data_IF_076445076430
#
_entry.id   IF_076445076430
#
_cell.length_a   1.000
_cell.length_b   1.000
_cell.length_c   1.000
_cell.angle_alpha   90.00
_cell.angle_beta   90.00
_cell.angle_gamma   90.00
#
_symmetry.space_group_name_H-M   'P 1'
#
loop_
_entity.id
_entity.type
_entity.pdbx_description
1 polymer ?
#
# COMPACT_ATOMS: atom_id res chain seq x y z
N UNK A 1 12.89 -17.68 -11.54
CA UNK A 1 12.42 -16.57 -10.85
C UNK A 1 11.11 -17.33 -9.78
N UNK A 2 10.60 -16.83 -8.69
CA UNK A 2 10.06 -17.63 -8.42
C UNK A 2 8.62 -17.06 -8.54
N UNK A 3 7.43 -18.18 -8.87
CA UNK A 3 6.24 -18.24 -9.27
C UNK A 3 4.93 -16.94 -8.26
N UNK A 4 4.05 -16.55 -9.17
CA UNK A 4 3.25 -15.76 -8.34
C UNK A 4 2.93 -16.83 -6.98
N UNK A 5 2.15 -17.67 -7.19
CA UNK A 5 1.75 -18.82 -6.57
C UNK A 5 2.98 -19.12 -5.56
N UNK A 6 3.86 -18.97 -5.51
CA UNK A 6 5.20 -18.89 -4.72
C UNK A 6 5.51 -17.92 -3.84
N UNK A 7 5.47 -16.88 -4.55
CA UNK A 7 5.09 -15.23 -3.83
C UNK A 7 3.93 -15.34 -2.58
N UNK A 8 2.52 -16.15 -3.09
CA UNK A 8 1.71 -15.74 -2.04
C UNK A 8 1.81 -16.54 -0.95
N UNK A 9 2.60 -17.52 -0.89
CA UNK A 9 2.91 -18.90 -0.18
C UNK A 9 4.24 -17.94 1.32
N UNK A 10 4.59 -16.71 0.66
CA UNK A 10 4.84 -16.08 1.65
C UNK A 10 4.33 -15.56 3.11
N UNK A 11 3.22 -15.13 2.53
CA UNK A 11 1.95 -14.54 3.51
C UNK A 11 1.46 -16.18 4.25
N UNK A 12 1.51 -17.60 4.07
CA UNK A 12 1.25 -17.86 4.64
C UNK A 12 1.34 -18.11 6.09
N UNK A 13 0.62 -18.75 7.18
CA UNK A 13 0.36 -18.62 8.54
C UNK A 13 -0.64 -17.53 9.09
N UNK A 14 -0.81 -17.92 10.28
CA UNK A 14 -1.79 -16.95 11.45
C UNK A 14 -0.92 -15.55 11.03
N UNK A 15 -2.29 -14.64 11.52
CA UNK A 15 -2.11 -13.55 11.70
C UNK A 15 -2.66 -12.62 12.56
N UNK A 16 -2.40 -12.13 13.02
CA UNK A 16 -2.98 -11.68 14.62
C UNK A 16 -3.28 -9.76 14.31
N UNK A 17 -4.35 -9.13 14.25
CA UNK A 17 -4.35 -7.69 14.17
C UNK A 17 -5.62 -6.98 14.24
N UNK A 18 -5.92 -6.22 13.50
CA UNK A 18 -7.19 -5.13 13.57
C UNK A 18 -7.26 -4.26 12.14
N UNK A 19 -8.76 -4.48 11.36
CA UNK A 19 -9.28 -3.94 10.31
C UNK A 19 -9.49 -2.13 11.07
N UNK A 20 -8.54 -1.24 10.94
CA UNK A 20 -8.82 -0.05 11.17
C UNK A 20 -9.85 0.37 10.55
N UNK A 21 -11.20 1.03 10.04
CA UNK A 21 -11.66 1.78 9.03
C UNK A 21 -11.60 3.42 9.46
N UNK A 22 -11.35 4.00 8.16
CA UNK A 22 -10.84 5.51 8.20
C UNK A 22 -11.35 6.14 7.58
N UNK A 23 -11.83 7.40 7.88
CA UNK A 23 -12.26 8.42 6.56
C UNK A 23 -11.59 8.75 5.96
N UNK A 24 -11.97 9.34 4.50
CA UNK A 24 -10.90 9.74 3.61
C UNK A 24 -9.54 10.69 3.99
N UNK A 25 -10.04 11.32 4.89
CA UNK A 25 -9.29 12.24 5.90
C UNK A 25 -8.42 11.83 6.54
N UNK A 26 -8.15 10.39 6.54
CA UNK A 26 -7.37 9.67 8.18
C UNK A 26 -7.75 9.55 9.17
N UNK A 27 -9.12 10.00 9.68
CA UNK A 27 -9.57 10.15 11.13
C UNK A 27 -10.45 8.41 10.96
N UNK A 28 -9.79 7.95 12.20
CA UNK A 28 -10.64 6.73 12.55
C UNK A 28 -11.90 6.49 12.96
N UNK A 29 -12.48 5.71 12.24
CA UNK A 29 -14.12 5.53 12.37
C UNK A 29 -14.45 4.50 13.11
N UNK A 30 -13.68 3.22 13.32
CA UNK A 30 -13.81 2.00 13.40
C UNK A 30 -13.15 1.10 13.57
N UNK A 31 -12.20 0.33 14.67
CA UNK A 31 -11.40 -0.43 14.77
C UNK A 31 -11.91 -2.09 15.23
N UNK A 32 -11.71 -3.04 14.36
CA UNK A 32 -12.42 -4.19 14.24
C UNK A 32 -10.72 -5.57 14.22
N UNK A 33 -11.42 -6.07 15.67
CA UNK A 33 -10.02 -7.17 15.83
C UNK A 33 -10.18 -8.62 14.88
N UNK A 34 -8.89 -8.34 14.64
CA UNK A 34 -8.98 -9.67 13.19
C UNK A 34 -8.19 -11.20 13.80
N UNK A 35 -8.57 -12.05 12.77
CA UNK A 35 -7.33 -13.33 12.41
C UNK A 35 -7.87 -13.40 11.01
N UNK A 36 -6.55 -13.64 10.65
CA UNK A 36 -6.20 -13.83 9.39
C UNK A 36 -5.24 -14.65 8.71
N UNK A 37 -5.80 -16.03 8.56
CA UNK A 37 -5.28 -17.49 8.48
C UNK A 37 -4.98 -17.75 6.77
N UNK A 38 -4.01 -18.09 6.34
CA UNK A 38 -3.30 -18.45 4.80
C UNK A 38 -2.71 -19.90 5.42
N UNK A 39 -3.38 -21.13 5.08
CA UNK A 39 -3.33 -22.68 5.05
C UNK A 39 -2.90 -23.08 4.08
N UNK A 40 -1.88 -23.34 3.29
CA UNK A 40 -1.18 -24.51 2.66
C UNK A 40 -1.84 -25.47 2.37
N UNK A 41 -2.97 -26.17 2.10
CA UNK A 41 -2.92 -27.79 1.63
C UNK A 41 -2.32 -28.50 0.41
N UNK A 42 -2.83 -29.44 0.32
CA UNK A 42 -2.67 -30.29 -0.78
C UNK A 42 -1.10 -29.92 -1.18
N UNK A 43 -0.49 -30.10 -0.62
CA UNK A 43 1.11 -30.36 -0.66
C UNK A 43 1.48 -28.62 -1.07
N UNK A 44 0.98 -27.27 -0.81
CA UNK A 44 0.92 -26.05 -0.89
C UNK A 44 0.19 -25.87 -2.58
N UNK A 45 -0.54 -26.63 -3.05
CA UNK A 45 -1.24 -26.05 -4.63
C UNK A 45 -2.58 -25.71 -4.36
N UNK A 46 -3.13 -25.96 -2.98
CA UNK A 46 -4.39 -25.02 -2.36
C UNK A 46 -4.14 -24.15 -1.47
N UNK A 47 -4.95 -22.78 -1.41
CA UNK A 47 -4.72 -22.08 -0.25
C UNK A 47 -6.15 -21.90 0.54
N UNK A 48 -6.29 -22.44 1.43
CA UNK A 48 -7.54 -21.98 2.40
C UNK A 48 -7.21 -20.84 2.97
N UNK A 49 -7.65 -19.67 3.34
CA UNK A 49 -7.66 -18.16 3.91
C UNK A 49 -8.88 -18.13 4.73
N UNK A 50 -8.94 -18.27 6.00
CA UNK A 50 -9.72 -17.78 6.97
C UNK A 50 -10.11 -16.20 7.15
N UNK A 51 -10.61 -15.48 7.36
CA UNK A 51 -11.10 -14.46 8.10
C UNK A 51 -11.66 -14.09 8.81
N UNK A 52 -11.26 -14.11 10.41
CA UNK A 52 -12.29 -14.09 11.32
C UNK A 52 -12.36 -12.77 11.64
N UNK A 53 -13.02 -11.47 12.06
CA UNK A 53 -13.74 -10.67 12.56
C UNK A 53 -14.18 -10.74 13.38
N UNK A 54 -14.04 -9.88 14.35
CA UNK A 54 -15.04 -9.38 15.82
C UNK A 54 -15.59 -8.11 16.37
N UNK A 55 -16.06 -7.76 15.58
CA UNK A 55 -16.57 -6.50 15.83
C UNK A 55 -17.80 -6.46 16.94
N UNK A 56 -17.49 -5.14 17.78
CA UNK A 56 -17.77 -5.19 18.73
C UNK A 56 -19.47 -4.71 18.71
N UNK A 57 -19.95 -5.87 19.48
CA UNK A 57 -21.53 -6.11 20.14
C UNK A 57 -21.94 -6.84 19.24
N UNK A 58 -21.50 -7.67 18.35
CA UNK A 58 -21.93 -8.39 17.41
C UNK A 58 -21.22 -9.89 17.76
N UNK A 59 -21.54 -11.32 16.95
CA UNK A 59 -21.20 -11.86 17.01
C UNK A 59 -20.18 -12.10 15.77
N UNK A 60 -18.86 -12.99 15.96
CA UNK A 60 -17.18 -13.08 14.82
C UNK A 60 -18.00 -13.38 13.69
N UNK A 61 -17.81 -12.96 12.84
CA UNK A 61 -17.73 -13.25 11.13
C UNK A 61 -17.02 -13.86 10.95
N UNK A 62 -17.15 -14.77 10.38
CA UNK A 62 -15.96 -15.66 9.34
C UNK A 62 -16.34 -15.93 7.79
N UNK A 63 -15.21 -15.72 7.48
CA UNK A 63 -14.93 -15.73 5.67
C UNK A 63 -14.36 -16.98 5.68
N UNK A 64 -14.41 -18.24 4.31
CA UNK A 64 -13.60 -19.17 4.39
C UNK A 64 -13.66 -19.13 2.72
N UNK A 65 -12.23 -18.65 2.02
CA UNK A 65 -11.91 -18.61 0.72
C UNK A 65 -10.82 -20.07 0.37
N UNK A 66 -11.18 -20.94 -0.37
CA UNK A 66 -10.18 -21.61 -0.94
C UNK A 66 -9.47 -21.40 -2.75
N UNK A 67 -8.71 -21.68 -2.46
CA UNK A 67 -8.47 -21.33 -4.02
C UNK A 67 -7.17 -22.07 -4.78
N UNK A 68 -6.78 -22.56 -5.86
CA UNK A 68 -5.41 -23.05 -6.36
C UNK A 68 -4.34 -22.31 -7.64
N UNK A 69 -5.51 -21.03 -7.69
CA UNK A 69 -4.85 -19.91 -8.85
C UNK A 69 -5.18 -18.91 -8.28
N UNK A 70 -4.52 -17.87 -8.87
CA UNK A 70 -4.43 -16.42 -8.33
C UNK A 70 -5.56 -15.63 -9.62
N UNK A 71 -5.90 -14.57 -9.17
CA UNK A 71 -6.87 -14.04 -10.04
C UNK A 71 -5.80 -13.00 -10.75
N UNK A 72 -5.98 -12.71 -12.13
CA UNK A 72 -5.01 -11.68 -12.73
C UNK A 72 -4.81 -10.29 -12.02
N UNK A 73 -5.89 -10.03 -11.48
CA UNK A 73 -6.41 -8.48 -10.55
C UNK A 73 -5.41 -8.35 -8.85
N UNK A 74 -4.39 -9.66 -8.65
CA UNK A 74 -3.68 -9.97 -8.00
C UNK A 74 -2.07 -10.31 -8.25
N UNK A 75 -0.93 -9.17 -7.54
CA UNK A 75 0.18 -9.57 -7.70
C UNK A 75 0.83 -9.88 -6.17
N UNK A 76 2.03 -10.54 -6.56
CA UNK A 76 2.78 -10.53 -5.34
C UNK A 76 4.57 -10.06 -5.99
N UNK A 77 5.24 -9.56 -5.11
CA UNK A 77 6.82 -9.70 -5.19
C UNK A 77 7.07 -10.68 -4.62
N UNK A 78 8.89 -10.39 -4.70
CA UNK A 78 9.63 -11.71 -4.58
C UNK A 78 9.22 -11.77 -2.81
N UNK A 79 9.36 -10.57 -1.88
CA UNK A 79 9.55 -10.78 -0.16
C UNK A 79 7.71 -11.14 -0.07
N UNK A 80 6.44 -11.36 -0.81
CA UNK A 80 5.46 -11.40 -0.09
C UNK A 80 4.52 -10.15 -0.19
N UNK A 81 5.20 -8.85 -0.10
CA UNK A 81 4.30 -8.01 -0.66
C UNK A 81 3.46 -8.22 -1.78
N UNK A 82 2.04 -8.01 -1.99
CA UNK A 82 1.49 -7.89 -2.69
C UNK A 82 0.34 -6.42 -2.93
N UNK A 83 -0.70 -6.07 -4.11
CA UNK A 83 -1.43 -5.74 -4.31
C UNK A 83 -2.72 -6.64 -4.50
N UNK A 84 -3.84 -6.23 -4.79
CA UNK A 84 -5.10 -6.70 -5.35
C UNK A 84 -6.18 -5.64 -5.42
N UNK A 85 -6.83 -5.89 -6.46
CA UNK A 85 -8.17 -4.44 -7.02
C UNK A 85 -8.21 -4.43 -7.77
N UNK A 86 -8.91 -3.49 -8.56
CA UNK A 86 -9.57 -3.04 -9.98
C UNK A 86 -8.17 -3.14 -10.76
N UNK A 87 -8.69 -3.95 -12.21
CA UNK A 87 -7.90 -4.10 -13.27
C UNK A 87 -7.96 -2.70 -14.19
N UNK A 88 -8.73 -2.23 -13.85
CA UNK A 88 -9.63 -1.18 -14.67
C UNK A 88 -10.48 0.02 -14.05
N UNK A 89 -9.79 1.30 -14.03
CA UNK A 89 -10.76 2.47 -13.67
C UNK A 89 -11.56 2.63 -14.51
N UNK A 90 -12.71 3.05 -14.49
CA UNK A 90 -13.96 3.95 -15.59
C UNK A 90 -15.16 4.52 -14.50
N UNK A 91 -15.37 5.33 -15.29
CA UNK A 91 -16.48 5.72 -15.36
C UNK A 91 -17.47 5.38 -14.51
N UNK A 92 -18.45 5.87 -13.51
CA UNK A 92 -19.37 5.11 -12.81
C UNK A 92 -19.24 3.86 -12.01
N UNK A 93 -18.12 3.51 -11.82
CA UNK A 93 -18.02 1.87 -11.47
C UNK A 93 -16.81 2.74 -9.57
N UNK A 94 -17.35 1.30 -8.70
CA UNK A 94 -16.40 1.72 -7.83
C UNK A 94 -15.13 1.16 -7.93
N UNK A 95 -13.99 1.75 -7.53
CA UNK A 95 -12.72 1.78 -7.98
C UNK A 95 -11.40 1.35 -6.58
N UNK A 96 -10.58 0.49 -6.43
CA UNK A 96 -10.02 0.64 -5.27
C UNK A 96 -8.72 -0.52 -5.62
N UNK A 97 -8.09 -0.41 -4.82
CA UNK A 97 -7.12 -1.34 -4.58
C UNK A 97 -6.71 -1.61 -2.92
N UNK A 98 -6.24 -3.28 -2.20
CA UNK A 98 -5.91 -3.67 -1.05
C UNK A 98 -3.85 -3.73 -1.74
N UNK A 99 -3.13 -2.77 -0.61
CA UNK A 99 -1.94 -3.08 -1.18
C UNK A 99 -1.46 -3.38 0.48
N UNK A 100 -0.34 -4.63 0.40
CA UNK A 100 0.14 -5.38 1.41
C UNK A 100 1.59 -5.38 1.72
N UNK A 101 2.06 -4.63 2.60
CA UNK A 101 3.43 -4.48 2.63
C UNK A 101 3.76 -5.98 3.95
N UNK A 102 4.74 -6.57 3.85
CA UNK A 102 5.28 -7.76 4.65
C UNK A 102 7.22 -7.33 5.48
N UNK A 103 6.97 -6.96 6.69
CA UNK A 103 8.54 -7.11 7.15
C UNK A 103 8.62 -8.25 8.24
N UNK A 104 9.09 -9.03 8.13
CA UNK A 104 9.67 -10.06 9.13
C UNK A 104 7.96 -10.78 9.92
N UNK A 105 7.72 -10.61 10.86
CA UNK A 105 6.45 -11.45 11.22
C UNK A 105 5.67 -9.96 11.70
N UNK A 106 5.78 -9.04 10.69
CA UNK A 106 4.63 -7.77 11.00
C UNK A 106 3.55 -7.90 9.29
N UNK A 107 3.12 -7.57 9.05
CA UNK A 107 2.22 -6.89 8.18
C UNK A 107 1.21 -5.97 7.83
N UNK A 108 1.45 -5.10 7.11
CA UNK A 108 0.25 -3.79 7.25
C UNK A 108 -0.09 -3.96 5.57
N UNK A 109 -1.69 -3.51 5.53
CA UNK A 109 -2.43 -3.81 4.83
C UNK A 109 -2.64 -2.02 4.44
N UNK A 110 -2.76 -2.09 3.25
CA UNK A 110 -4.22 -0.46 3.16
C UNK A 110 -5.06 -0.44 2.03
N UNK A 111 -6.31 -0.17 2.13
CA UNK A 111 -7.31 -0.71 1.27
C UNK A 111 -7.67 0.89 1.01
N UNK A 112 -7.60 1.17 -0.57
CA UNK A 112 -7.89 2.75 -0.67
C UNK A 112 -9.36 2.56 -2.03
N UNK A 113 -10.66 2.82 -1.52
CA UNK A 113 -11.61 3.20 -1.93
C UNK A 113 -12.38 4.22 -3.01
N UNK A 114 -12.32 4.28 -3.82
CA UNK A 114 -13.35 5.28 -4.59
C UNK A 114 -14.35 4.59 -4.70
N UNK A 115 -15.39 6.08 -4.59
CA UNK A 115 -16.99 6.02 -4.61
C UNK A 115 -17.22 5.98 -6.86
N UNK A 116 -18.28 5.93 -6.63
CA UNK A 116 -19.20 5.72 -8.28
C UNK A 116 -18.84 7.56 -8.92
N UNK A 117 -18.69 8.41 -7.79
CA UNK A 117 -18.54 9.93 -8.13
C UNK A 117 -16.69 9.97 -8.53
N UNK A 118 -16.01 8.92 -8.02
CA UNK A 118 -14.50 9.30 -8.77
C UNK A 118 -13.95 9.74 -7.25
N UNK A 119 -14.50 9.83 -6.25
CA UNK A 119 -13.75 10.38 -4.69
C UNK A 119 -13.45 9.55 -4.06
N UNK A 120 -12.06 9.50 -3.29
CA UNK A 120 -11.99 8.55 -1.48
C UNK A 120 -12.87 8.69 -0.92
N UNK A 121 -13.13 7.50 -0.62
CA UNK A 121 -14.78 7.43 -0.13
C UNK A 121 -14.21 6.58 1.18
N UNK A 122 -13.13 5.90 1.30
CA UNK A 122 -12.78 4.99 2.36
C UNK A 122 -11.69 4.57 2.57
N UNK A 123 -10.52 4.08 3.69
CA UNK A 123 -9.61 3.74 3.53
C UNK A 123 -9.76 2.68 4.31
N UNK A 124 -8.89 1.73 4.58
CA UNK A 124 -8.97 0.56 5.73
C UNK A 124 -7.66 0.26 6.13
N UNK A 125 -7.03 0.77 7.29
CA UNK A 125 -5.78 0.49 7.75
C UNK A 125 -5.78 -1.24 8.38
N UNK A 126 -4.52 -2.11 7.81
CA UNK A 126 -4.69 -3.22 8.74
C UNK A 126 -3.75 -3.88 8.99
N UNK A 127 -3.30 -3.89 10.46
CA UNK A 127 -2.33 -4.22 11.39
C UNK A 127 -2.40 -5.42 11.45
N UNK A 128 -1.19 -5.90 11.29
CA UNK A 128 -0.96 -7.63 11.70
C UNK A 128 0.27 -7.65 12.28
N UNK A 129 0.11 -9.38 13.50
CA UNK A 129 1.30 -10.09 13.27
C UNK A 129 1.28 -11.21 13.27
N UNK A 130 2.59 -12.04 13.26
CA UNK A 130 2.15 -13.36 12.97
C UNK A 130 2.12 -13.99 14.54
N UNK A 131 0.96 -14.88 15.09
CA UNK A 131 0.74 -15.66 16.06
C UNK A 131 1.89 -16.17 16.62
N UNK A 132 2.15 -15.48 18.03
CA UNK A 132 2.70 -15.99 18.89
C UNK A 132 4.05 -15.00 18.81
N UNK A 133 3.83 -13.83 17.78
CA UNK A 133 5.21 -12.98 18.06
C UNK A 133 4.95 -11.68 18.64
N UNK A 134 5.66 -10.68 19.34
CA UNK A 134 4.88 -9.20 19.92
C UNK A 134 4.59 -8.90 19.06
N UNK A 135 3.13 -8.21 19.16
CA UNK A 135 2.38 -7.01 18.32
C UNK A 135 3.61 -5.91 18.74
N UNK A 136 4.22 -5.45 17.62
CA UNK A 136 5.00 -3.94 17.66
C UNK A 136 4.45 -2.88 16.97
N UNK A 137 3.79 -2.22 18.05
CA UNK A 137 3.34 -0.37 17.67
C UNK A 137 4.35 0.35 17.63
N UNK A 138 4.35 0.98 16.30
CA UNK A 138 5.15 2.15 15.77
C UNK A 138 4.41 3.44 16.07
N UNK A 139 4.81 4.56 16.49
CA UNK A 139 4.69 5.78 16.80
C UNK A 139 3.76 6.11 15.22
N UNK A 140 2.86 6.59 14.93
CA UNK A 140 1.69 7.77 14.20
C UNK A 140 3.33 8.30 12.96
N UNK A 141 3.05 8.33 11.62
CA UNK A 141 4.24 8.67 11.06
C UNK A 141 3.69 10.40 11.25
N UNK A 142 5.14 10.90 11.29
CA UNK A 142 5.30 12.57 11.43
C UNK A 142 5.59 13.17 10.09
N UNK A 143 5.49 14.31 9.98
CA UNK A 143 6.61 14.80 8.14
C UNK A 143 8.05 14.48 8.51
N UNK A 144 8.27 14.81 9.71
CA UNK A 144 9.77 15.03 10.15
C UNK A 144 10.34 14.20 9.89
N UNK A 145 9.63 12.99 9.81
CA UNK A 145 10.16 11.49 9.41
C UNK A 145 10.18 10.75 8.14
N UNK A 146 9.86 12.07 6.91
CA UNK A 146 9.71 12.34 5.48
C UNK A 146 10.87 12.66 5.44
N UNK A 147 11.16 14.05 5.90
CA UNK A 147 12.32 14.78 5.38
C UNK A 147 13.92 14.11 5.53
N UNK A 148 14.36 14.49 4.33
CA UNK A 148 15.75 13.88 4.03
C UNK A 148 15.73 13.64 2.86
N UNK A 149 17.25 12.85 2.54
CA UNK A 149 17.75 11.78 1.32
C UNK A 149 17.61 10.31 1.37
N UNK A 150 17.04 10.07 0.98
CA UNK A 150 16.33 8.59 0.74
C UNK A 150 16.53 7.94 -0.50
N UNK A 151 17.73 6.95 -0.39
CA UNK A 151 18.09 6.17 -1.46
C UNK A 151 17.49 4.56 -0.92
N UNK A 152 17.41 3.79 -2.60
CA UNK A 152 17.20 2.28 -2.28
C UNK A 152 16.69 1.67 -3.73
N UNK A 153 15.81 0.44 -3.56
CA UNK A 153 15.59 0.15 -4.65
C UNK A 153 14.61 -0.04 -4.78
N UNK A 154 14.11 0.60 -6.21
CA UNK A 154 12.39 -0.23 -6.89
C UNK A 154 12.27 -1.54 -7.63
N UNK A 155 11.55 -2.27 -6.85
CA UNK A 155 11.23 -3.64 -7.82
C UNK A 155 9.93 -3.49 -7.75
N UNK A 156 9.70 -3.25 -9.43
CA UNK A 156 8.46 -3.77 -10.53
C UNK A 156 7.93 -5.13 -11.03
N UNK A 157 6.64 -5.30 -10.30
CA UNK A 157 6.21 -6.39 -11.18
C UNK A 157 4.80 -5.84 -12.10
N UNK A 158 4.58 -7.32 -13.10
CA UNK A 158 3.51 -6.41 -14.25
C UNK A 158 2.24 -7.50 -14.31
N UNK A 159 1.16 -6.52 -14.91
CA UNK A 159 -0.21 -7.90 -14.90
C UNK A 159 -0.17 -8.31 -15.98
N UNK A 160 1.23 -8.69 -16.92
CA UNK A 160 1.02 -9.61 -18.35
C UNK A 160 2.22 -10.30 -17.74
N UNK A 161 2.78 -10.38 -16.38
CA UNK A 161 3.81 -11.35 -16.01
C UNK A 161 5.52 -11.63 -16.90
N UNK A 162 5.56 -10.33 -17.65
CA UNK A 162 6.75 -9.91 -18.30
C UNK A 162 7.91 -10.12 -17.04
N UNK A 163 9.26 -10.32 -17.36
CA UNK A 163 10.32 -10.39 -16.08
C UNK A 163 9.89 -9.01 -15.58
N UNK A 164 10.33 -8.99 -14.08
CA UNK A 164 10.33 -8.20 -12.97
C UNK A 164 11.64 -6.84 -13.65
N UNK A 165 11.16 -5.66 -13.20
CA UNK A 165 12.45 -4.77 -13.72
C UNK A 165 13.08 -4.20 -12.17
N UNK A 166 14.08 -4.23 -11.95
CA UNK A 166 15.09 -3.76 -10.65
C UNK A 166 15.78 -2.34 -10.84
N UNK A 167 16.02 -1.19 -10.22
CA UNK A 167 16.34 -0.32 -10.24
C UNK A 167 16.85 0.80 -8.78
N UNK A 168 18.00 1.57 -9.46
CA UNK A 168 17.72 2.54 -7.97
C UNK A 168 16.83 3.58 -8.19
N UNK A 169 16.93 4.26 -6.65
CA UNK A 169 15.43 5.04 -6.43
C UNK A 169 16.44 6.11 -5.65
N UNK A 170 16.20 7.25 -6.07
CA UNK A 170 16.63 8.11 -5.23
C UNK A 170 15.24 9.20 -4.63
N UNK A 171 14.88 9.99 -3.77
CA UNK A 171 13.63 10.33 -3.10
C UNK A 171 14.87 11.80 -2.25
N UNK A 172 14.55 12.98 -2.48
CA UNK A 172 14.60 13.89 -1.39
C UNK A 172 13.51 14.71 -1.14
N UNK A 173 13.21 14.86 -0.02
CA UNK A 173 12.06 14.98 0.86
C UNK A 173 12.86 16.21 1.39
N UNK A 174 12.33 17.77 1.20
CA UNK A 174 12.90 19.30 2.02
C UNK A 174 11.19 20.08 2.44
N UNK A 175 11.57 20.54 3.80
CA UNK A 175 10.45 21.22 4.45
C UNK A 175 10.92 22.71 4.71
N UNK A 176 10.00 23.24 4.53
CA UNK A 176 9.85 24.71 4.55
C UNK A 176 8.66 25.36 5.01
N UNK A 177 8.43 25.69 6.26
CA UNK A 177 7.28 26.34 6.96
C UNK A 177 6.32 25.13 7.19
N UNK A 178 5.27 25.37 6.37
CA UNK A 178 3.53 24.86 6.05
C UNK A 178 4.47 23.71 4.59
N UNK A 179 5.44 24.04 4.02
CA UNK A 179 5.08 23.34 2.80
C UNK A 179 6.22 22.45 2.26
N UNK A 180 6.23 21.22 1.96
CA UNK A 180 6.93 19.91 1.75
C UNK A 180 7.71 20.35 -0.13
N UNK A 181 8.48 20.09 -0.14
CA UNK A 181 8.85 19.84 -1.46
C UNK A 181 9.13 18.47 -1.78
N UNK A 182 9.57 18.01 -2.66
CA UNK A 182 10.09 16.07 -3.09
C UNK A 182 10.82 16.47 -4.85
N UNK A 183 11.89 15.79 -4.44
CA UNK A 183 12.54 15.52 -5.59
C UNK A 183 12.89 13.90 -6.13
N UNK A 184 12.31 13.28 -7.15
CA UNK A 184 12.24 11.82 -7.01
C UNK A 184 13.11 11.56 -8.76
N UNK A 185 14.19 10.95 -8.17
CA UNK A 185 14.77 10.21 -9.18
C UNK A 185 14.57 8.59 -9.73
N UNK A 186 14.18 8.13 -10.54
CA UNK A 186 13.75 7.06 -11.02
C UNK A 186 14.47 5.98 -11.73
N UNK A 187 15.27 5.07 -11.47
CA UNK A 187 16.11 4.75 -12.60
C UNK A 187 17.55 6.31 -12.53
N UNK A 188 18.44 5.29 -13.53
CA UNK A 188 19.78 5.97 -14.08
C UNK A 188 18.72 7.26 -15.07
N UNK A 189 19.23 7.93 -14.97
CA UNK A 189 19.46 8.97 -16.09
C UNK A 189 18.24 9.69 -16.84
N UNK A 190 17.23 8.85 -15.48
CA UNK A 190 15.23 9.54 -15.54
C UNK A 190 15.39 10.88 -15.46
N UNK A 191 14.48 12.01 -15.97
CA UNK A 191 14.52 13.28 -15.15
C UNK A 191 13.76 13.03 -14.10
N UNK A 192 14.19 14.32 -13.27
CA UNK A 192 13.44 14.24 -11.58
C UNK A 192 12.22 14.79 -11.44
N UNK A 193 11.66 14.12 -11.15
CA UNK A 193 10.25 14.56 -10.75
C UNK A 193 10.03 15.49 -9.48
N UNK A 194 9.45 16.69 -9.96
CA UNK A 194 9.50 17.69 -8.77
C UNK A 194 7.98 17.88 -8.22
N UNK A 195 8.01 18.15 -7.04
CA UNK A 195 6.31 18.12 -6.63
C UNK A 195 6.47 18.85 -5.28
N UNK A 196 5.22 19.60 -4.81
CA UNK A 196 5.63 20.59 -3.74
C UNK A 196 4.18 20.84 -3.47
N UNK A 197 3.89 20.35 -1.69
CA UNK A 197 2.64 19.85 -1.50
C UNK A 197 2.58 21.08 0.13
N UNK A 198 1.47 21.37 0.61
CA UNK A 198 0.89 22.12 1.50
C UNK A 198 1.05 21.01 2.96
N UNK A 199 1.26 21.10 3.95
CA UNK A 199 1.18 20.50 5.29
C UNK A 199 0.04 21.00 5.88
N UNK A 200 -1.25 20.07 6.35
CA UNK A 200 -2.61 20.57 6.67
C UNK A 200 -3.00 19.66 7.83
N UNK A 201 -2.64 19.39 9.17
CA UNK A 201 -2.00 18.79 9.74
C UNK A 201 -1.63 17.31 9.86
N UNK A 202 -2.32 16.19 9.91
CA UNK A 202 -1.70 14.87 9.17
C UNK A 202 -1.73 14.66 7.68
N UNK A 203 -1.34 15.38 7.20
CA UNK A 203 -2.05 15.38 5.14
C UNK A 203 -0.93 16.37 5.26
N UNK A 204 -0.49 15.85 3.69
CA UNK A 204 0.32 17.09 2.84
C UNK A 204 -0.72 16.60 1.36
N UNK A 205 -0.61 17.98 0.55
CA UNK A 205 -1.94 18.40 -0.09
C UNK A 205 -0.79 18.66 -1.34
N UNK A 206 -0.85 17.66 -2.73
CA UNK A 206 0.01 18.31 -3.86
C UNK A 206 -1.10 18.53 -4.96
N UNK A 207 -1.51 19.96 -5.39
CA UNK A 207 -1.94 20.65 -6.11
C UNK A 207 -1.52 21.00 -7.38
N UNK A 208 -0.59 20.82 -7.00
CA UNK A 208 0.33 21.52 -9.23
C UNK A 208 0.32 20.32 -9.80
N UNK A 209 -0.14 19.03 -9.67
CA UNK A 209 0.39 18.15 -10.58
C UNK A 209 -0.84 18.23 -11.45
N UNK A 210 -0.10 16.90 -12.22
CA UNK A 210 -2.16 16.68 -13.22
C UNK A 210 -3.05 16.53 -12.42
N UNK A 211 -3.46 15.79 -11.48
CA UNK A 211 -4.64 15.72 -10.66
C UNK A 211 -3.81 16.28 -9.22
N UNK A 212 -4.71 16.58 -8.09
CA UNK A 212 -4.42 16.93 -6.71
C UNK A 212 -4.44 15.83 -5.63
N UNK A 213 -3.13 15.22 -5.25
CA UNK A 213 -2.53 13.68 -4.38
C UNK A 213 -2.62 14.30 -3.14
N UNK A 214 -3.09 13.57 -2.16
CA UNK A 214 -2.79 13.29 -0.95
C UNK A 214 -2.04 12.67 -0.42
N UNK A 215 -1.42 13.05 0.82
CA UNK A 215 -0.22 11.96 1.56
C UNK A 215 -0.90 12.03 2.67
N UNK A 216 -1.45 10.85 3.36
CA UNK A 216 -2.43 10.81 5.12
C UNK A 216 -0.96 10.57 5.62
N UNK A 217 -0.63 10.97 7.07
CA UNK A 217 -0.07 10.20 7.83
C UNK A 217 -0.62 9.48 8.65
N UNK A 218 -0.24 8.46 8.72
CA UNK A 218 -1.19 7.22 9.76
C UNK A 218 -0.47 6.36 10.85
N UNK A 219 -1.64 5.96 11.71
CA UNK A 219 -0.54 4.95 12.96
C UNK A 219 0.03 4.16 12.32
N UNK A 220 1.30 3.90 13.60
CA UNK A 220 1.97 2.55 13.07
C UNK A 220 3.28 2.98 11.83
N UNK A 221 3.27 3.91 11.49
CA UNK A 221 4.60 4.22 10.53
C UNK A 221 3.97 4.59 8.91
N UNK A 222 3.06 4.23 9.07
CA UNK A 222 2.05 4.22 8.16
C UNK A 222 1.41 5.75 7.25
N UNK A 223 1.45 5.40 6.01
CA UNK A 223 1.18 6.22 5.04
C UNK A 223 0.10 6.09 3.82
N UNK A 224 -0.44 6.83 3.37
CA UNK A 224 -1.65 6.67 2.84
C UNK A 224 -1.38 7.28 1.09
N UNK A 225 -1.25 7.39 0.00
CA UNK A 225 -0.81 8.04 -0.97
C UNK A 225 -1.92 8.20 -1.93
N UNK A 226 -2.54 8.95 -2.78
CA UNK A 226 -3.72 8.71 -3.64
C UNK A 226 -3.92 10.04 -4.22
N UNK A 227 -5.29 10.14 -5.43
CA UNK A 227 -5.84 11.26 -5.70
C UNK A 227 -6.73 11.27 -4.50
N UNK A 228 -7.13 12.50 -4.29
CA UNK A 228 -8.32 13.10 -3.35
C UNK A 228 -9.65 12.62 -4.53
N UNK A 229 -9.64 12.76 -6.02
CA UNK A 229 -10.43 12.19 -6.56
C UNK A 229 -9.85 12.04 -8.17
N UNK A 230 -10.35 10.71 -8.46
CA UNK A 230 -9.56 10.58 -10.01
C UNK A 230 -10.55 11.53 -10.92
N UNK A 231 -9.33 12.04 -11.93
CA UNK A 231 -9.96 12.56 -13.07
C UNK A 231 -9.28 11.55 -14.34
N UNK A 232 -10.64 11.72 -15.29
CA UNK A 232 -10.51 10.76 -16.38
C UNK A 232 -9.82 10.92 -17.18
N UNK A 233 -8.96 10.23 -17.77
CA UNK A 233 -7.66 10.30 -18.86
C UNK A 233 -6.61 11.18 -18.54
N UNK A 234 -6.00 10.92 -16.81
CA UNK A 234 -4.93 11.17 -16.51
C UNK A 234 -4.77 9.73 -15.65
N UNK A 235 -2.95 9.37 -16.03
CA UNK A 235 -2.41 8.30 -14.72
C UNK A 235 -2.62 8.41 -13.57
N UNK A 236 -3.24 7.96 -12.47
CA UNK A 236 -3.06 7.69 -11.23
C UNK A 236 -2.32 6.53 -10.74
N UNK A 237 -1.79 6.90 -9.23
CA UNK A 237 -1.32 5.57 -8.86
C UNK A 237 -2.26 5.28 -7.29
N UNK A 238 -2.19 4.54 -6.59
CA UNK A 238 -2.46 3.92 -5.39
C UNK A 238 -1.15 3.93 -4.43
N UNK A 239 -0.64 4.14 -3.64
CA UNK A 239 0.46 3.95 -2.75
C UNK A 239 0.09 3.92 -1.13
N UNK A 240 0.97 2.70 -0.25
CA UNK A 240 1.11 2.35 0.66
C UNK A 240 2.43 2.57 1.24
N UNK A 241 2.62 3.63 2.09
CA UNK A 241 4.05 3.52 2.58
C UNK A 241 4.31 2.64 4.28
N UNK A 242 5.54 2.15 4.67
CA UNK A 242 5.53 1.80 6.03
C UNK A 242 6.75 2.26 6.12
N UNK A 243 6.92 3.31 7.41
CA UNK A 243 8.29 3.37 8.03
C UNK A 243 8.79 2.41 9.28
N UNK A 244 9.63 1.67 9.00
CA UNK A 244 9.64 0.35 9.51
C UNK A 244 10.65 0.34 10.58
N UNK A 245 11.57 1.92 10.46
CA UNK A 245 12.51 2.08 11.51
C UNK A 245 12.94 3.30 11.56
N UNK A 246 12.99 4.06 12.19
CA UNK A 246 13.92 5.33 12.15
C UNK A 246 15.05 5.14 10.84
N UNK A 247 14.77 5.94 9.30
CA UNK A 247 15.82 5.82 8.69
C UNK A 247 15.78 4.66 7.22
N UNK A 248 14.59 4.05 7.55
CA UNK A 248 14.38 2.34 7.13
C UNK A 248 12.79 2.82 6.72
N UNK A 249 12.16 2.82 5.32
CA UNK A 249 10.91 3.06 5.02
C UNK A 249 10.78 1.65 3.45
N UNK A 250 9.59 1.43 3.60
CA UNK A 250 9.02 0.74 2.57
C UNK A 250 7.56 1.45 1.90
N UNK A 251 7.54 1.46 0.39
CA UNK A 251 6.39 1.93 -0.34
C UNK A 251 6.17 0.92 -1.33
N UNK A 252 4.62 0.43 -1.72
CA UNK A 252 4.00 -0.41 -2.30
C UNK A 252 3.06 0.69 -3.52
N UNK A 253 3.48 1.02 -4.65
CA UNK A 253 2.99 1.48 -5.51
C UNK A 253 2.17 0.83 -6.38
N UNK A 254 0.90 0.91 -6.91
CA UNK A 254 0.13 0.45 -7.81
C UNK A 254 -0.25 1.27 -8.64
N UNK A 255 0.15 1.62 -10.22
CA UNK A 255 0.03 2.36 -11.26
C UNK A 255 -0.84 2.02 -11.98
N UNK A 256 -1.64 3.02 -12.53
CA UNK A 256 -2.22 3.13 -13.98
C UNK A 256 -2.40 4.31 -14.62
N UNK A 257 -2.92 3.41 -16.17
CA UNK A 257 -2.12 4.49 -16.93
C UNK A 257 -3.56 5.33 -17.40
N UNK A 258 -3.65 6.59 -17.88
CA UNK A 258 -4.17 7.71 -18.59
C UNK A 258 -5.58 6.91 -19.29
N UNK A 259 -5.39 6.10 -19.41
CA UNK A 259 -6.62 4.95 -20.11
C UNK A 259 -7.31 3.72 -19.02
N UNK A 260 -6.69 3.90 -17.60
CA UNK A 260 -7.15 3.59 -16.48
C UNK A 260 -7.19 2.12 -16.46
N UNK A 261 -6.13 1.76 -16.95
CA UNK A 261 -5.94 -0.28 -17.18
C UNK A 261 -4.66 0.06 -15.91
N UNK A 262 -4.68 -0.96 -15.18
CA UNK A 262 -3.55 -0.78 -14.22
C UNK A 262 -2.11 -1.59 -15.18
N UNK A 263 -1.22 -0.68 -14.50
CA UNK A 263 -0.19 -1.16 -15.71
C UNK A 263 0.99 -2.07 -14.94
N UNK A 264 1.28 -1.69 -13.31
CA UNK A 264 2.44 -2.17 -12.36
C UNK A 264 2.13 -2.24 -11.25
N UNK A 265 2.94 -2.86 -10.49
CA UNK A 265 3.44 -2.52 -9.48
C UNK A 265 4.52 -2.77 -8.32
N UNK A 266 5.10 -1.65 -8.13
CA UNK A 266 7.01 -1.58 -7.52
C UNK A 266 6.74 -1.25 -5.94
N UNK A 267 7.81 -2.11 -5.52
CA UNK A 267 8.16 -1.99 -4.50
C UNK A 267 9.30 -1.25 -4.40
N UNK A 268 9.06 -0.15 -3.27
CA UNK A 268 10.50 0.65 -3.02
C UNK A 268 10.90 0.37 -1.55
N UNK A 269 12.22 -0.35 -1.37
CA UNK A 269 12.68 -0.30 -0.21
C UNK A 269 13.61 0.74 -0.15
N UNK A 270 13.98 1.64 0.53
CA UNK A 270 14.69 2.70 0.69
C UNK A 270 14.83 3.24 2.42
N UNK A 271 16.11 3.57 2.29
CA UNK A 271 17.12 4.16 3.50
C UNK A 271 17.18 5.58 3.33
N UNK A 272 17.16 6.17 4.37
CA UNK A 272 17.80 7.55 4.52
C UNK A 272 19.53 7.71 4.67
N UNK A 273 19.91 8.70 3.80
CA UNK A 273 21.38 8.51 3.64
C UNK A 273 21.43 10.06 4.35
N UNK A 274 22.42 10.46 4.92
CA UNK A 274 23.06 11.44 5.43
C UNK A 274 23.47 12.68 4.28
#
# INVERSE_FOLDING_TARGET
MASQWQRLLKNAGRWVGSFTQLSPNGVPIADTPSVVELQPLDHGNLMCQTITKQPAGAPPQETVLQYRSLARSVLFLENGAFSQGSMQWGPFSEFGAELGLIAENQRLRLVQLFNKNRELHQLTLIREHREGTPASARSPLTVDDLIGSWEGQATTVYPDLRPDDTGPIRLVVGRQESTVTQTLHFGEGSPAIQSQGLIDGDRILFTTGSQSVQVLLLPDGASSTCPIAIEPRKPLFLEVGWLLAPGHRQRLIRQYSAQGAWVSLTLVDERRVE
#
